data_IF_833282629487
#
_entry.id   IF_833282629487
#
_cell.length_a   1.000
_cell.length_b   1.000
_cell.length_c   1.000
_cell.angle_alpha   90.00
_cell.angle_beta   90.00
_cell.angle_gamma   90.00
#
_symmetry.space_group_name_H-M   'P 1'
#
loop_
_entity.id
_entity.type
_entity.pdbx_description
1 polymer ?
#
# COMPACT_ATOMS: atom_id res chain seq x y z
N UNK A 1 12.89 -14.00 -24.88
CA UNK A 1 13.05 -11.79 -24.68
C UNK A 1 13.04 -11.96 -22.73
N UNK A 2 14.20 -11.99 -22.46
CA UNK A 2 14.50 -11.99 -21.38
C UNK A 2 14.52 -10.39 -20.81
N UNK A 3 12.93 -9.64 -20.75
CA UNK A 3 13.17 -8.59 -20.01
C UNK A 3 13.38 -8.41 -18.63
N UNK A 4 14.76 -8.06 -18.03
CA UNK A 4 15.01 -7.96 -16.90
C UNK A 4 15.12 -6.35 -16.86
N UNK A 5 14.10 -5.62 -16.69
CA UNK A 5 13.83 -4.54 -16.12
C UNK A 5 13.92 -4.25 -14.35
N UNK A 6 14.73 -3.30 -14.19
CA UNK A 6 15.30 -3.45 -12.53
C UNK A 6 13.95 -3.15 -11.81
N UNK A 7 13.83 -4.40 -11.36
CA UNK A 7 12.97 -4.20 -10.34
C UNK A 7 12.55 -3.29 -9.03
N UNK A 8 11.54 -2.44 -8.85
CA UNK A 8 11.44 -1.60 -8.31
C UNK A 8 11.53 -2.51 -6.30
N UNK A 9 12.68 -2.06 -5.63
CA UNK A 9 12.46 -2.62 -4.38
C UNK A 9 11.31 -1.63 -3.43
N UNK A 10 10.33 -2.25 -3.31
CA UNK A 10 9.34 -1.63 -2.53
C UNK A 10 9.84 -1.52 -0.93
N UNK A 11 10.36 -0.45 -0.29
CA UNK A 11 10.80 -0.40 1.11
C UNK A 11 9.54 -0.37 1.76
N UNK A 12 8.47 -1.18 2.79
CA UNK A 12 7.65 -0.49 3.40
C UNK A 12 8.09 0.01 4.79
N UNK A 13 8.08 1.60 5.38
CA UNK A 13 8.61 1.98 6.79
C UNK A 13 6.76 1.30 7.44
N UNK A 14 5.91 1.40 6.92
CA UNK A 14 4.66 0.77 7.86
C UNK A 14 3.42 0.20 7.09
N UNK A 15 2.97 -0.82 7.21
CA UNK A 15 2.79 -2.09 6.67
C UNK A 15 1.04 -1.43 6.44
N UNK A 16 0.66 -1.06 5.34
CA UNK A 16 -0.95 -0.02 4.71
C UNK A 16 -1.78 -1.93 5.26
N UNK A 17 -1.39 -3.04 4.91
CA UNK A 17 -2.44 -3.94 4.77
C UNK A 17 -3.14 -4.25 6.55
N UNK A 18 -1.69 -4.04 7.11
CA UNK A 18 -1.94 -4.10 8.62
C UNK A 18 -2.95 -2.66 9.18
N UNK A 19 -2.87 -1.53 9.08
CA UNK A 19 -3.28 -0.51 9.41
C UNK A 19 -4.85 -0.74 8.93
N UNK A 20 -4.84 -1.31 7.64
CA UNK A 20 -6.64 -1.55 7.09
C UNK A 20 -7.22 -2.44 7.47
N UNK A 21 -6.45 -3.95 7.91
CA UNK A 21 -7.00 -4.56 8.43
C UNK A 21 -7.67 -4.27 10.40
N UNK A 22 -7.03 -3.73 11.09
CA UNK A 22 -7.19 -2.73 12.16
C UNK A 22 -8.40 -1.69 11.87
N UNK A 23 -8.38 -0.91 11.06
CA UNK A 23 -9.50 0.01 10.61
C UNK A 23 -11.26 -0.85 10.31
N UNK A 24 -11.07 -1.58 9.76
CA UNK A 24 -11.57 -2.62 9.37
C UNK A 24 -12.22 -2.95 10.97
N UNK A 25 -11.50 -3.49 11.66
CA UNK A 25 -11.91 -3.95 12.81
C UNK A 25 -12.51 -3.01 14.03
N UNK A 26 -12.51 -2.02 13.88
CA UNK A 26 -12.96 -0.97 14.65
C UNK A 26 -13.93 -0.22 13.75
N UNK A 27 -13.96 0.31 12.95
CA UNK A 27 -14.87 0.49 11.71
C UNK A 27 -15.03 -0.47 10.67
N UNK A 28 -15.96 -0.68 10.84
CA UNK A 28 -16.38 -1.75 9.32
C UNK A 28 -16.98 -0.68 8.74
N UNK A 29 -18.22 0.46 8.71
CA UNK A 29 -18.32 0.95 7.84
C UNK A 29 -17.14 1.90 7.03
N UNK A 30 -15.90 1.90 7.71
CA UNK A 30 -14.63 2.62 6.90
C UNK A 30 -14.45 1.90 5.42
N UNK A 31 -14.82 0.72 5.48
CA UNK A 31 -15.27 0.03 4.08
C UNK A 31 -16.08 0.74 3.23
N UNK A 32 -16.77 1.78 3.10
CA UNK A 32 -17.56 1.95 2.61
C UNK A 32 -16.71 3.64 2.10
N UNK A 33 -15.48 3.85 2.50
CA UNK A 33 -14.88 5.11 2.05
C UNK A 33 -13.60 4.32 1.16
N UNK A 34 -12.82 3.29 2.19
CA UNK A 34 -11.63 2.85 1.17
C UNK A 34 -11.69 2.15 0.26
N UNK A 35 -13.06 1.32 0.07
CA UNK A 35 -13.40 0.54 -1.21
C UNK A 35 -13.43 1.56 -2.80
N UNK A 36 -14.34 2.47 -2.64
CA UNK A 36 -14.49 3.30 -3.93
C UNK A 36 -13.12 3.92 -4.38
N UNK A 37 -12.20 4.50 -2.99
CA UNK A 37 -10.97 4.90 -2.97
C UNK A 37 -10.36 3.89 -4.02
N UNK A 38 -10.10 2.50 -3.38
CA UNK A 38 -9.37 1.54 -3.86
C UNK A 38 -9.78 1.22 -5.45
N UNK A 39 -10.89 1.37 -5.91
CA UNK A 39 -11.79 0.82 -7.11
C UNK A 39 -11.01 2.34 -8.35
N UNK A 40 -11.02 3.42 -7.36
CA UNK A 40 -10.85 4.61 -8.44
C UNK A 40 -9.19 4.55 -8.63
N UNK A 41 -8.14 3.85 -7.51
CA UNK A 41 -7.03 4.12 -7.61
C UNK A 41 -6.67 2.61 -8.85
N UNK A 42 -7.33 1.65 -9.02
CA UNK A 42 -7.31 0.51 -9.59
C UNK A 42 -7.63 0.76 -10.94
N UNK A 43 -8.38 1.96 -11.02
CA UNK A 43 -9.18 2.01 -12.55
C UNK A 43 -8.01 3.49 -13.40
N UNK A 44 -7.78 3.64 -12.26
CA UNK A 44 -6.38 5.01 -12.68
C UNK A 44 -5.63 4.29 -13.49
N UNK A 45 -5.00 3.24 -11.97
CA UNK A 45 -3.66 2.30 -12.55
C UNK A 45 -3.99 1.66 -13.78
N UNK A 46 -5.32 0.85 -14.18
CA UNK A 46 -5.55 0.11 -15.48
C UNK A 46 -5.66 1.29 -16.48
N UNK A 47 -6.28 2.69 -16.86
CA UNK A 47 -6.39 3.32 -17.57
C UNK A 47 -4.68 4.15 -17.93
N UNK A 48 -3.59 3.55 -16.99
CA UNK A 48 -2.29 4.38 -17.34
C UNK A 48 -1.16 3.23 -17.20
N UNK A 49 -1.60 1.78 -17.45
CA UNK A 49 -1.50 0.50 -17.84
C UNK A 49 0.10 0.61 -17.10
N UNK A 50 -0.39 0.50 -15.63
CA UNK A 50 0.31 -0.04 -14.49
C UNK A 50 0.36 -1.02 -14.07
N UNK A 51 1.16 -1.77 -14.12
CA UNK A 51 1.60 -3.04 -13.69
C UNK A 51 2.05 -3.47 -12.05
N UNK A 52 1.94 -3.74 -10.92
CA UNK A 52 1.89 -4.22 -10.12
C UNK A 52 2.98 -4.68 -9.58
N UNK A 53 2.98 -6.17 -10.61
CA UNK A 53 3.76 -7.58 -10.62
C UNK A 53 5.49 -6.37 -10.87
N UNK A 54 5.71 -5.38 -11.59
CA UNK A 54 7.19 -5.17 -11.76
C UNK A 54 7.40 -4.44 -10.16
N UNK A 55 7.09 -4.90 -9.23
CA UNK A 55 7.26 -4.76 -7.80
C UNK A 55 8.32 -5.97 -7.17
N UNK A 56 9.23 -5.83 -6.89
CA UNK A 56 9.69 -6.95 -6.38
C UNK A 56 9.44 -6.68 -4.79
N UNK A 57 8.40 -7.43 -4.47
CA UNK A 57 7.45 -7.62 -3.22
C UNK A 57 8.66 -8.81 -2.21
N UNK A 58 8.71 -8.69 -0.87
CA UNK A 58 9.35 -9.57 -0.27
C UNK A 58 8.56 -10.49 0.33
N UNK A 59 7.34 -10.55 0.75
CA UNK A 59 6.60 -11.38 1.37
C UNK A 59 5.60 -11.24 0.18
N UNK A 60 4.62 -12.73 0.23
CA UNK A 60 3.44 -13.29 -0.79
C UNK A 60 2.33 -12.46 -0.09
N UNK A 61 2.45 -11.88 1.25
CA UNK A 61 1.58 -11.17 1.70
C UNK A 61 1.38 -9.52 1.26
N UNK A 62 2.30 -8.98 0.13
CA UNK A 62 2.85 -7.96 -0.21
C UNK A 62 2.58 -7.44 -1.15
N UNK A 63 2.11 -8.35 -2.09
CA UNK A 63 1.61 -8.66 -3.35
C UNK A 63 0.20 -8.24 -3.89
N UNK A 64 -0.31 -7.41 -4.72
CA UNK A 64 -0.98 -5.98 -5.22
C UNK A 64 -1.37 -5.14 -3.75
N UNK A 65 -0.45 -4.53 -2.88
CA UNK A 65 -0.34 -3.82 -2.19
C UNK A 65 -0.59 -2.16 -2.66
N UNK A 66 -1.47 -1.65 -2.33
CA UNK A 66 -2.44 -0.34 -2.51
C UNK A 66 -1.16 0.48 -3.11
N UNK A 67 -0.13 0.63 -1.62
CA UNK A 67 0.79 1.39 -1.48
C UNK A 67 1.70 1.46 -3.14
N UNK A 68 1.72 0.14 -3.83
CA UNK A 68 2.45 0.41 -5.06
C UNK A 68 1.47 0.90 -6.31
N UNK A 69 0.60 0.57 -5.98
CA UNK A 69 -0.46 1.40 -6.86
C UNK A 69 -0.45 2.77 -6.50
N UNK A 70 0.25 3.52 -5.50
CA UNK A 70 0.06 4.91 -5.16
C UNK A 70 1.01 4.90 -5.44
N UNK A 71 1.62 4.46 -5.20
CA UNK A 71 3.82 5.17 -6.16
C UNK A 71 3.55 5.39 -7.61
N UNK A 72 3.05 4.01 -8.10
CA UNK A 72 3.32 3.93 -9.89
C UNK A 72 2.32 5.18 -10.41
N UNK A 73 1.41 5.28 -9.95
CA UNK A 73 -0.02 6.38 -9.81
C UNK A 73 0.92 7.61 -10.24
N UNK A 74 1.84 8.31 -8.92
CA UNK A 74 2.36 9.61 -8.37
C UNK A 74 3.10 9.93 -9.30
N UNK A 75 4.18 8.56 -10.05
CA UNK A 75 4.98 8.87 -10.82
C UNK A 75 4.17 9.32 -12.61
N UNK A 76 2.99 8.64 -12.83
CA UNK A 76 2.57 9.00 -14.18
C UNK A 76 1.10 8.95 -14.18
N UNK A 77 0.91 10.13 -13.12
CA UNK A 77 -0.65 10.40 -12.97
C UNK A 77 -0.26 11.84 -12.37
N UNK A 78 -0.28 13.02 -13.01
CA UNK A 78 -0.51 14.52 -12.29
C UNK A 78 -1.70 14.33 -12.12
N UNK A 79 -3.07 14.02 -12.43
CA UNK A 79 -4.57 14.10 -12.14
C UNK A 79 -4.04 13.04 -11.01
N UNK A 80 -3.82 12.16 -10.62
CA UNK A 80 -3.61 11.26 -9.28
C UNK A 80 -2.97 12.25 -8.22
N UNK A 81 -2.01 12.80 -8.83
CA UNK A 81 -1.02 13.57 -7.59
C UNK A 81 -2.26 15.04 -7.02
N UNK A 82 -2.50 15.27 -7.78
CA UNK A 82 -3.81 16.21 -7.37
C UNK A 82 -4.74 16.19 -6.47
N UNK A 83 -5.21 14.82 -6.84
CA UNK A 83 -6.74 14.34 -6.59
C UNK A 83 -6.15 13.45 -5.02
N UNK A 84 -5.19 13.08 -4.86
CA UNK A 84 -4.22 12.63 -3.73
C UNK A 84 -3.73 13.26 -2.55
N UNK A 85 -3.53 14.42 -3.31
CA UNK A 85 -3.34 15.45 -2.42
C UNK A 85 -3.91 16.89 -1.51
N UNK A 86 -5.70 16.44 -2.72
CA UNK A 86 -7.01 16.79 -1.23
C UNK A 86 -6.94 16.28 -0.71
N UNK A 87 -7.47 14.93 -1.12
CA UNK A 87 -7.96 13.66 0.16
C UNK A 87 -7.06 13.13 0.80
N UNK A 88 -5.73 13.05 0.56
CA UNK A 88 -5.40 12.57 1.15
C UNK A 88 -5.82 13.15 2.79
N UNK A 89 -4.99 14.36 3.12
CA UNK A 89 -5.66 15.17 4.92
C UNK A 89 -6.63 14.63 5.24
N UNK A 90 -7.84 14.53 4.54
CA UNK A 90 -9.01 14.29 4.85
C UNK A 90 -9.18 12.76 5.38
N UNK A 91 -8.17 11.73 4.38
CA UNK A 91 -7.94 10.17 5.11
C UNK A 91 -7.87 9.73 5.87
N UNK A 92 -5.98 10.75 6.16
CA UNK A 92 -5.47 10.83 7.24
C UNK A 92 -5.89 11.24 8.49
N UNK A 93 -6.50 12.33 8.54
CA UNK A 93 -7.44 12.50 9.43
C UNK A 93 -8.49 11.51 10.30
N UNK A 94 -9.12 11.13 9.25
CA UNK A 94 -9.71 9.95 9.42
C UNK A 94 -9.79 8.47 9.90
N UNK A 95 -8.34 8.11 9.71
CA UNK A 95 -7.60 7.12 9.51
C UNK A 95 -7.19 7.69 10.88
N UNK A 96 -6.68 8.91 11.40
CA UNK A 96 -6.37 8.93 12.63
C UNK A 96 -7.02 8.71 13.96
N UNK A 97 -8.64 9.02 13.36
CA UNK A 97 -9.82 8.84 14.07
C UNK A 97 -9.99 7.19 14.63
N UNK A 98 -9.50 6.65 13.89
CA UNK A 98 -10.37 4.68 13.62
C UNK A 98 -9.03 4.23 14.38
N UNK A 99 -7.67 4.70 14.22
CA UNK A 99 -6.70 3.98 14.08
C UNK A 99 -5.54 4.07 15.50
N UNK A 100 -5.59 3.79 16.69
CA UNK A 100 -4.88 4.52 17.38
C UNK A 100 -3.05 4.67 17.05
N UNK A 101 -2.54 5.69 18.03
CA UNK A 101 -1.10 5.86 17.32
C UNK A 101 -0.34 4.83 18.65
N UNK A 102 -0.67 4.15 19.28
CA UNK A 102 -0.39 2.53 19.41
C UNK A 102 -0.71 1.61 18.11
N UNK A 103 -1.53 1.63 17.44
CA UNK A 103 -1.75 0.30 16.38
C UNK A 103 -1.25 1.18 15.02
N UNK A 104 -0.89 2.02 15.17
CA UNK A 104 0.03 2.78 14.21
C UNK A 104 1.76 2.13 14.54
N UNK A 105 2.02 2.16 15.99
CA UNK A 105 3.46 1.54 16.30
C UNK A 105 3.45 0.10 16.05
N UNK A 106 2.27 -0.56 16.35
CA UNK A 106 2.10 -1.67 16.22
C UNK A 106 2.38 -2.59 14.51
N UNK A 107 1.62 -1.75 13.40
CA UNK A 107 1.83 -1.95 12.25
C UNK A 107 3.03 -1.25 11.80
N UNK A 108 4.15 -0.24 12.37
CA UNK A 108 5.41 -0.20 12.04
C UNK A 108 6.20 -1.33 12.30
N UNK A 109 6.09 -1.95 13.55
CA UNK A 109 6.58 -2.80 14.23
C UNK A 109 7.15 -4.16 13.01
N UNK A 110 5.43 -4.25 12.77
CA UNK A 110 4.92 -5.37 11.72
C UNK A 110 5.57 -5.47 10.23
N UNK A 111 5.83 -4.10 9.83
CA UNK A 111 6.75 -3.63 8.40
C UNK A 111 8.29 -4.02 8.52
N UNK A 112 8.60 -3.78 9.68
CA UNK A 112 10.05 -3.66 10.15
C UNK A 112 10.54 -5.50 10.26
N UNK A 113 9.60 -6.42 11.35
CA UNK A 113 9.57 -7.52 10.97
C UNK A 113 9.69 -8.21 9.78
N UNK A 114 8.56 -8.14 9.08
CA UNK A 114 8.39 -8.67 7.39
C UNK A 114 9.22 -7.97 6.59
N UNK A 115 10.55 -6.84 6.69
CA UNK A 115 11.53 -6.50 5.81
C UNK A 115 12.62 -7.74 6.84
N UNK A 116 12.66 -7.55 7.52
CA UNK A 116 13.42 -8.17 8.69
C UNK A 116 13.77 -9.68 8.34
N UNK A 117 12.81 -10.30 8.72
CA UNK A 117 12.76 -11.91 8.12
C UNK A 117 13.05 -12.62 7.43
N UNK A 118 13.17 -11.67 6.26
CA UNK A 118 13.92 -12.16 4.80
C UNK A 118 15.24 -11.68 4.62
N UNK A 119 16.10 -11.47 5.90
CA UNK A 119 17.46 -11.68 5.62
C UNK A 119 17.96 -12.93 6.59
N UNK A 120 17.33 -14.03 6.86
CA UNK A 120 17.81 -14.53 7.06
C UNK A 120 17.17 -16.74 7.25
N UNK A 121 16.22 -16.43 6.07
CA UNK A 121 16.04 -18.19 5.43
C UNK A 121 15.48 -17.94 4.55
N UNK A 122 15.69 -18.81 3.29
CA UNK A 122 15.85 -19.11 2.14
C UNK A 122 14.31 -19.12 1.71
N UNK A 123 13.94 -18.34 0.32
CA UNK A 123 12.56 -18.52 -0.18
C UNK A 123 13.06 -19.20 -1.23
N UNK A 124 12.31 -20.06 -0.95
CA UNK A 124 12.32 -21.29 -2.36
C UNK A 124 10.77 -20.90 -2.69
N UNK A 125 10.22 -21.00 -4.03
CA UNK A 125 9.23 -21.03 -4.47
C UNK A 125 8.24 -21.80 -4.31
#
# INVERSE_FOLDING_TARGET
>A
MNDTLPKKNAVCNTCTIRLVRIAYTRAPWFRLVREPLRLGMRGLAWFHRIDPAEYEVRTASCYGCMRFYKVALKEKSALFRWLNDRVNPHFDALLERIVTAEEVRVAKAYAREATALTQGKDFQP
#
